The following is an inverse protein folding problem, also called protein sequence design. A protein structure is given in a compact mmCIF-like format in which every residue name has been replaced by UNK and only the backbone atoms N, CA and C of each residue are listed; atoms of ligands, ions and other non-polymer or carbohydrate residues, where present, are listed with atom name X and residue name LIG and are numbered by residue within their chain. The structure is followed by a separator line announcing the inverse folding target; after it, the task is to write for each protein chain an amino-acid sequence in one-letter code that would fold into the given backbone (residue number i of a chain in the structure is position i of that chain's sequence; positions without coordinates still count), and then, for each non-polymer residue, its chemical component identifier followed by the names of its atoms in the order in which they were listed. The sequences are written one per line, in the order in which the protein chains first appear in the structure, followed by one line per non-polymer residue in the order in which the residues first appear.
data_IF_301652671012
#
_entry.id   IF_301652671012
#
_cell.length_a   1.000
_cell.length_b   1.000
_cell.length_c   1.000
_cell.angle_alpha   90.00
_cell.angle_beta   90.00
_cell.angle_gamma   90.00
#
_symmetry.space_group_name_H-M   'P 1'
#
loop_
_entity.id
_entity.type
_entity.pdbx_description
1 polymer ?
#
# COMPACT_ATOMS: atom_id res chain seq x y z
N UNK A 1 -15.91 19.88 -18.47
CA UNK A 1 -16.20 18.78 -19.06
C UNK A 1 -15.24 17.73 -19.84
N UNK A 2 -15.02 17.95 -20.74
CA UNK A 2 -14.26 16.88 -21.62
C UNK A 2 -12.85 16.97 -21.28
N UNK A 3 -11.95 17.88 -21.04
CA UNK A 3 -10.52 17.82 -20.43
C UNK A 3 -10.19 17.06 -19.19
N UNK A 4 -11.57 16.94 -17.90
CA UNK A 4 -11.47 16.12 -16.82
C UNK A 4 -11.71 14.54 -17.21
N UNK A 5 -12.67 14.25 -18.81
CA UNK A 5 -12.97 13.24 -18.98
C UNK A 5 -11.74 12.41 -19.73
N UNK A 6 -11.14 13.35 -20.05
CA UNK A 6 -9.64 12.91 -20.78
C UNK A 6 -8.70 12.28 -19.80
N UNK A 7 -8.91 13.51 -18.68
CA UNK A 7 -7.62 12.98 -17.40
C UNK A 7 -7.95 11.61 -16.77
N UNK A 8 -8.97 11.54 -16.49
CA UNK A 8 -9.62 10.32 -15.70
C UNK A 8 -9.36 9.02 -16.70
N UNK A 9 -10.06 9.16 -17.84
CA UNK A 9 -9.30 8.02 -18.92
C UNK A 9 -8.25 7.48 -18.88
N UNK A 10 -7.36 8.55 -19.52
CA UNK A 10 -5.82 8.67 -18.86
C UNK A 10 -4.94 7.85 -17.53
N UNK A 11 -5.63 8.18 -16.48
CA UNK A 11 -4.92 7.65 -15.51
C UNK A 11 -5.71 5.73 -14.95
N UNK A 12 -6.88 5.83 -15.61
CA UNK A 12 -7.63 4.47 -15.78
C UNK A 12 -6.68 3.94 -16.62
N UNK A 13 -6.03 4.31 -17.85
CA UNK A 13 -5.95 3.44 -19.10
C UNK A 13 -4.17 2.93 -18.47
N UNK A 14 -3.54 4.08 -18.33
CA UNK A 14 -2.54 3.95 -17.56
C UNK A 14 -2.46 2.88 -16.25
N UNK A 15 -3.15 3.10 -15.03
CA UNK A 15 -3.26 2.28 -14.13
C UNK A 15 -3.24 0.78 -14.47
N UNK A 16 -4.03 0.58 -15.70
CA UNK A 16 -4.43 -0.70 -15.67
C UNK A 16 -2.87 -1.58 -16.78
N UNK A 17 -2.56 -0.87 -17.63
CA UNK A 17 -0.94 -0.60 -17.80
C UNK A 17 -0.25 -1.40 -17.59
N UNK A 18 -0.07 -0.93 -16.50
CA UNK A 18 1.09 -0.86 -15.39
C UNK A 18 0.74 -1.79 -14.90
N UNK A 19 -0.18 -2.35 -14.01
CA UNK A 19 -0.85 -3.07 -13.37
C UNK A 19 -0.76 -4.48 -14.30
N UNK A 20 -1.06 -4.49 -15.85
CA UNK A 20 -1.12 -5.65 -16.63
C UNK A 20 0.35 -5.79 -16.67
N UNK A 21 1.40 -4.84 -16.56
CA UNK A 21 2.88 -5.39 -16.99
C UNK A 21 3.63 -5.59 -15.68
N UNK A 22 3.03 -5.10 -14.66
CA UNK A 22 3.82 -5.69 -13.61
C UNK A 22 2.84 -7.09 -13.21
N UNK A 23 1.98 -7.57 -13.56
CA UNK A 23 1.54 -9.04 -13.11
C UNK A 23 1.96 -10.05 -14.55
N UNK A 24 2.86 -9.61 -15.35
CA UNK A 24 3.42 -10.08 -16.33
C UNK A 24 4.30 -11.22 -16.17
N UNK A 25 5.44 -11.04 -14.95
CA UNK A 25 5.85 -12.20 -14.35
C UNK A 25 5.21 -12.87 -13.12
N UNK A 26 4.23 -12.92 -13.11
CA UNK A 26 3.39 -13.62 -12.56
C UNK A 26 2.24 -15.17 -12.88
N UNK A 27 2.35 -14.15 -14.32
CA UNK A 27 1.76 -15.20 -15.34
C UNK A 27 2.78 -16.16 -16.28
N UNK A 28 3.56 -15.79 -16.35
CA UNK A 28 4.58 -16.13 -17.00
C UNK A 28 6.58 -15.67 -16.65
N UNK A 29 6.87 -16.36 -15.70
CA UNK A 29 7.97 -15.87 -14.82
C UNK A 29 9.35 -15.79 -15.61
N UNK A 30 9.28 -16.54 -16.65
CA UNK A 30 10.53 -16.54 -17.50
C UNK A 30 10.67 -15.91 -18.33
N UNK A 31 9.40 -15.23 -18.69
CA UNK A 31 9.29 -14.14 -20.07
C UNK A 31 10.08 -13.08 -19.79
N UNK A 32 9.88 -12.37 -18.36
CA UNK A 32 10.87 -11.41 -17.78
C UNK A 32 12.47 -11.51 -17.69
N UNK A 33 12.60 -12.73 -16.75
CA UNK A 33 13.61 -12.97 -17.17
C UNK A 33 14.78 -13.84 -17.98
N UNK A 34 14.45 -13.96 -18.99
CA UNK A 34 15.18 -14.35 -19.79
C UNK A 34 16.02 -12.88 -20.44
N UNK A 35 15.58 -11.89 -20.40
CA UNK A 35 15.78 -10.79 -20.40
C UNK A 35 17.13 -10.26 -20.03
N UNK A 36 17.26 -10.81 -18.47
CA UNK A 36 18.34 -10.15 -17.40
C UNK A 36 18.97 -11.00 -16.88
N UNK A 37 18.70 -12.53 -17.41
CA UNK A 37 19.74 -13.41 -16.92
C UNK A 37 20.44 -14.62 -18.81
N UNK A 38 21.72 -14.51 -18.83
CA UNK A 38 22.20 -15.81 -19.57
C UNK A 38 22.19 -17.13 -19.22
N UNK A 39 20.80 -17.81 -18.88
CA UNK A 39 20.31 -19.08 -19.13
C UNK A 39 20.73 -19.91 -20.12
N UNK A 40 21.21 -21.07 -20.46
CA UNK A 40 21.27 -21.88 -21.21
C UNK A 40 19.85 -22.12 -22.09
N UNK A 41 19.74 -21.51 -23.65
CA UNK A 41 18.63 -21.17 -24.05
C UNK A 41 17.47 -22.38 -24.44
N UNK A 42 17.94 -23.75 -24.22
CA UNK A 42 17.46 -25.11 -24.56
C UNK A 42 16.90 -25.26 -23.73
N UNK A 43 16.78 -25.23 -22.17
CA UNK A 43 16.05 -25.54 -21.62
C UNK A 43 14.57 -24.78 -20.97
N UNK A 44 14.63 -23.71 -21.45
CA UNK A 44 13.59 -22.62 -20.38
C UNK A 44 12.24 -22.75 -21.72
N UNK A 45 11.35 -22.87 -21.39
CA UNK A 45 10.19 -22.72 -21.59
C UNK A 45 9.54 -21.29 -21.25
N UNK A 46 9.36 -20.07 -21.97
CA UNK A 46 9.06 -18.71 -21.88
C UNK A 46 7.38 -18.99 -21.39
N UNK A 47 6.32 -19.49 -22.16
CA UNK A 47 5.51 -19.41 -21.52
C UNK A 47 4.85 -20.25 -20.31
N UNK A 48 5.95 -20.63 -19.73
CA UNK A 48 5.81 -21.99 -18.45
C UNK A 48 5.10 -20.73 -17.42
N UNK A 49 3.66 -21.12 -17.04
CA UNK A 49 2.59 -20.74 -16.45
C UNK A 49 3.50 -20.80 -14.98
N UNK A 50 3.46 -19.58 -14.14
CA UNK A 50 3.66 -19.38 -12.66
C UNK A 50 2.57 -19.99 -11.87
N UNK A 51 3.15 -20.69 -11.10
CA UNK A 51 1.95 -21.53 -10.27
C UNK A 51 0.70 -20.55 -9.53
N UNK A 52 0.86 -19.29 -9.43
CA UNK A 52 -0.01 -18.17 -9.23
C UNK A 52 -0.97 -17.58 -10.72
N UNK A 53 -0.41 -17.84 -12.12
CA UNK A 53 -0.46 -17.21 -12.74
C UNK A 53 -2.12 -18.04 -13.34
N UNK A 54 -1.94 -19.02 -13.62
CA UNK A 54 -3.66 -19.96 -13.45
C UNK A 54 -4.75 -19.91 -12.51
N UNK A 55 -3.96 -19.21 -11.20
CA UNK A 55 -4.74 -18.55 -10.53
C UNK A 55 -5.59 -17.23 -10.95
N UNK A 56 -4.76 -16.34 -10.92
CA UNK A 56 -4.92 -15.35 -11.63
C UNK A 56 -6.01 -15.37 -12.95
N UNK A 57 -5.38 -16.12 -13.78
CA UNK A 57 -6.62 -16.15 -15.04
C UNK A 57 -7.83 -16.46 -15.20
N UNK A 58 -7.83 -17.55 -14.15
CA UNK A 58 -9.29 -18.12 -13.97
C UNK A 58 -10.36 -17.45 -13.18
N UNK A 59 -9.78 -16.64 -12.30
CA UNK A 59 -10.73 -15.64 -10.92
C UNK A 59 -10.63 -14.42 -11.82
N UNK A 60 -10.24 -14.19 -12.85
CA UNK A 60 -10.25 -12.35 -13.66
C UNK A 60 -11.58 -12.95 -14.71
N UNK A 61 -11.61 -14.07 -15.10
CA UNK A 61 -12.30 -15.16 -16.20
C UNK A 61 -13.80 -15.16 -15.50
N UNK A 62 -13.95 -15.29 -14.17
CA UNK A 62 -14.97 -15.47 -13.69
C UNK A 62 -15.40 -14.27 -13.04
N UNK A 63 -14.64 -13.87 -12.45
CA UNK A 63 -14.84 -11.97 -12.21
C UNK A 63 -15.81 -11.52 -13.45
N UNK A 64 -15.20 -11.32 -14.29
CA UNK A 64 -15.10 -10.69 -15.86
C UNK A 64 -17.01 -11.06 -16.04
N UNK A 65 -16.73 -12.42 -16.25
CA UNK A 65 -18.31 -13.48 -16.40
C UNK A 65 -19.47 -12.70 -15.64
N UNK A 66 -19.68 -13.13 -14.05
CA UNK A 66 -19.78 -12.67 -13.24
C UNK A 66 -20.10 -11.10 -13.37
N UNK A 67 -19.63 -10.35 -13.46
CA UNK A 67 -19.71 -8.36 -13.99
C UNK A 67 -20.83 -8.26 -15.11
N UNK A 68 -20.12 -9.19 -16.20
CA UNK A 68 -21.25 -9.62 -17.37
C UNK A 68 -22.33 -9.54 -17.04
N UNK A 69 -22.66 -10.56 -16.37
CA UNK A 69 -24.34 -11.19 -16.36
C UNK A 69 -25.12 -10.21 -15.33
N UNK A 70 -24.48 -9.52 -14.35
CA UNK A 70 -24.79 -8.61 -13.45
C UNK A 70 -25.50 -7.35 -14.14
N UNK A 71 -24.06 -6.65 -15.26
CA UNK A 71 -24.92 -6.10 -16.10
C UNK A 71 -26.17 -6.47 -16.85
N UNK A 72 -25.84 -7.46 -17.53
CA UNK A 72 -26.66 -7.75 -18.42
C UNK A 72 -28.59 -8.04 -17.34
N UNK A 73 -28.25 -8.07 -16.56
CA UNK A 73 -29.69 -8.45 -15.71
C UNK A 73 -29.59 -9.89 -15.49
N UNK A 74 -28.72 -10.93 -15.86
CA UNK A 74 -29.12 -12.47 -16.04
C UNK A 74 -28.49 -13.10 -14.68
N UNK A 75 -28.32 -12.23 -13.06
CA UNK A 75 -28.01 -13.27 -12.15
C UNK A 75 -29.27 -13.45 -11.06
N UNK A 76 -29.10 -14.70 -10.54
CA UNK A 76 -30.52 -14.59 -9.78
C UNK A 76 -30.52 -13.35 -9.25
N UNK A 77 -32.22 -13.19 -8.47
CA UNK A 77 -32.80 -12.63 -8.41
C UNK A 77 -32.27 -12.17 -6.41
N UNK A 78 -32.11 -13.55 -6.15
CA UNK A 78 -31.51 -13.30 -4.51
C UNK A 78 -30.06 -12.41 -4.66
N UNK A 79 -29.15 -12.84 -5.48
CA UNK A 79 -27.86 -12.09 -5.96
C UNK A 79 -28.48 -10.50 -6.22
N UNK A 80 -28.65 -10.37 -6.95
CA UNK A 80 -29.46 -9.02 -7.00
C UNK A 80 -29.85 -8.01 -5.76
N UNK A 81 -30.50 -8.84 -4.76
CA UNK A 81 -31.37 -8.49 -3.26
C UNK A 81 -30.05 -8.44 -2.39
N UNK A 82 -29.27 -9.21 -2.39
CA UNK A 82 -27.66 -9.10 -1.44
C UNK A 82 -26.95 -8.36 -2.44
N UNK A 83 -26.65 -7.76 -3.29
CA UNK A 83 -25.80 -6.60 -3.94
C UNK A 83 -26.12 -5.13 -3.33
N UNK A 84 -27.77 -5.50 -3.79
CA UNK A 84 -28.51 -3.96 -3.62
C UNK A 84 -28.27 -3.59 -2.24
N UNK A 85 -28.76 -4.56 -1.79
CA UNK A 85 -28.64 -4.36 0.37
C UNK A 85 -27.30 -4.04 0.55
N UNK A 86 -26.20 -4.56 -0.24
CA UNK A 86 -24.41 -3.69 0.36
C UNK A 86 -24.56 -2.62 -0.44
N UNK A 87 -24.72 -2.19 -1.60
CA UNK A 87 -24.52 -0.82 -2.18
C UNK A 87 -25.55 -0.15 -1.61
N UNK A 88 -26.78 -0.38 -1.05
CA UNK A 88 -27.48 0.70 -0.62
C UNK A 88 -27.69 1.36 0.98
N UNK A 89 -27.36 0.40 1.39
CA UNK A 89 -27.61 0.63 2.74
C UNK A 89 -26.02 0.69 3.12
N UNK A 90 -26.23 1.50 4.66
CA UNK A 90 -25.13 1.15 5.91
C UNK A 90 -25.59 0.96 6.88
N UNK A 91 -24.60 0.58 7.76
CA UNK A 91 -24.65 0.50 9.17
C UNK A 91 -24.68 1.62 10.19
N UNK A 92 -25.01 1.53 11.17
CA UNK A 92 -24.74 2.62 12.19
C UNK A 92 -23.23 2.78 12.41
N UNK A 93 -22.69 3.76 13.32
CA UNK A 93 -21.52 3.90 13.72
C UNK A 93 -21.13 3.18 14.86
N UNK A 94 -22.29 3.12 15.76
CA UNK A 94 -22.56 1.93 17.09
C UNK A 94 -22.41 0.64 16.61
N UNK A 95 -22.79 0.06 15.06
CA UNK A 95 -22.56 -1.48 14.68
C UNK A 95 -21.16 -1.49 14.00
N UNK A 96 -20.93 -0.36 13.40
CA UNK A 96 -19.35 -0.11 12.60
C UNK A 96 -18.55 -0.20 13.75
N UNK A 97 -18.66 0.46 15.03
CA UNK A 97 -17.58 0.53 15.78
C UNK A 97 -17.03 -0.93 16.57
N UNK A 98 -18.37 -1.78 16.51
CA UNK A 98 -18.76 -3.16 17.18
C UNK A 98 -18.02 -4.22 16.49
N UNK A 99 -18.17 -3.82 15.30
CA UNK A 99 -17.74 -5.10 13.91
C UNK A 99 -15.90 -4.43 13.90
N UNK A 100 -15.72 -3.25 14.14
CA UNK A 100 -14.36 -3.02 13.72
C UNK A 100 -13.50 -3.56 15.27
N UNK A 101 -14.13 -3.26 16.40
CA UNK A 101 -13.50 -3.69 17.41
C UNK A 101 -13.32 -5.50 17.25
N UNK A 102 -14.32 -5.93 17.03
CA UNK A 102 -14.19 -7.58 17.02
C UNK A 102 -13.74 -7.88 16.08
N UNK A 103 -13.12 -7.52 14.83
CA UNK A 103 -12.10 -7.87 13.98
C UNK A 103 -10.74 -7.39 14.21
N UNK A 104 -10.19 -6.22 15.03
CA UNK A 104 -9.47 -6.36 16.21
C UNK A 104 -8.92 -7.06 17.14
N UNK A 105 -9.61 -7.11 17.67
CA UNK A 105 -10.01 -8.26 18.73
C UNK A 105 -9.61 -9.69 18.82
N UNK A 106 -10.04 -10.71 17.39
CA UNK A 106 -9.90 -11.45 16.97
C UNK A 106 -8.34 -11.63 16.29
N UNK A 107 -8.13 -10.44 15.51
CA UNK A 107 -6.54 -10.50 14.79
C UNK A 107 -5.65 -10.54 16.31
N UNK A 108 -5.66 -9.74 17.17
CA UNK A 108 -5.13 -9.92 18.39
C UNK A 108 -4.82 -10.92 18.92
N UNK A 109 -6.13 -11.88 18.94
CA UNK A 109 -6.08 -13.33 19.89
C UNK A 109 -5.32 -13.75 18.79
N UNK A 110 -5.09 -14.08 17.68
CA UNK A 110 -4.46 -15.17 16.87
C UNK A 110 -2.88 -14.51 16.41
N UNK A 111 -2.80 -13.08 16.84
CA UNK A 111 -0.90 -12.86 16.64
C UNK A 111 -0.51 -12.88 17.77
N UNK A 112 -1.48 -12.57 18.95
CA UNK A 112 -0.05 -12.10 20.08
C UNK A 112 0.59 -13.46 20.16
N UNK A 113 0.54 -14.81 20.17
CA UNK A 113 1.41 -15.70 20.80
C UNK A 113 2.88 -15.38 19.74
N UNK A 114 2.99 -14.60 18.55
CA UNK A 114 3.52 -14.79 17.80
C UNK A 114 5.02 -13.66 18.61
N UNK A 115 4.21 -12.58 19.11
CA UNK A 115 5.09 -11.43 20.55
C UNK A 115 5.66 -12.34 20.99
N UNK A 116 5.52 -13.56 21.58
CA UNK A 116 6.75 -14.16 22.76
C UNK A 116 7.71 -15.06 21.88
N UNK A 117 7.77 -15.57 20.56
CA UNK A 117 8.80 -16.12 20.00
C UNK A 117 9.33 -15.33 19.71
N UNK A 118 10.92 -15.61 19.50
CA UNK A 118 11.84 -14.68 18.85
C UNK A 118 11.94 -14.56 17.12
N UNK A 119 12.46 -13.63 17.19
CA UNK A 119 12.35 -13.01 15.33
C UNK A 119 13.67 -13.88 14.22
N UNK A 120 13.68 -14.79 15.16
CA UNK A 120 15.25 -15.34 14.51
C UNK A 120 14.85 -16.16 12.88
N UNK A 121 13.69 -15.96 12.77
CA UNK A 121 13.57 -16.67 11.28
C UNK A 121 13.54 -15.68 10.09
N UNK A 122 13.55 -14.34 10.38
CA UNK A 122 14.32 -13.37 8.82
C UNK A 122 15.42 -13.10 8.44
N UNK A 123 16.57 -13.35 9.45
CA UNK A 123 17.92 -13.15 9.06
C UNK A 123 18.74 -12.29 9.48
N UNK A 124 17.56 -10.84 9.16
CA UNK A 124 18.34 -9.49 9.50
C UNK A 124 18.14 -8.95 10.80
N UNK A 125 17.38 -9.84 11.99
CA UNK A 125 17.20 -9.45 13.09
C UNK A 125 17.71 -9.47 13.87
N UNK A 126 19.03 -10.27 13.45
CA UNK A 126 20.52 -9.57 14.43
C UNK A 126 20.91 -8.32 14.42
N UNK A 127 20.96 -7.58 12.76
CA UNK A 127 21.03 -6.50 12.38
C UNK A 127 20.32 -5.65 13.74
N UNK A 128 18.96 -5.99 13.68
CA UNK A 128 17.90 -5.30 14.72
C UNK A 128 18.43 -5.16 15.86
N UNK A 129 18.84 -6.07 16.37
CA UNK A 129 19.39 -6.30 17.72
C UNK A 129 20.89 -5.61 17.93
N UNK A 130 21.88 -5.62 16.90
CA UNK A 130 23.05 -5.18 17.47
C UNK A 130 22.72 -3.37 17.44
N UNK A 131 21.56 -2.83 16.58
CA UNK A 131 21.49 -1.72 15.88
C UNK A 131 20.74 -0.96 17.43
N UNK A 132 20.26 -1.69 18.56
CA UNK A 132 19.43 -1.84 19.93
C UNK A 132 20.34 -2.12 20.94
N UNK A 133 21.55 -3.16 21.09
CA UNK A 133 22.27 -3.11 21.98
C UNK A 133 23.53 -2.64 22.28
N UNK A 134 23.73 -1.63 21.38
CA UNK A 134 24.85 -0.86 21.23
C UNK A 134 24.20 0.74 21.62
N UNK A 135 24.73 1.46 22.41
CA UNK A 135 25.28 2.83 22.20
C UNK A 135 25.67 3.51 20.92
N UNK A 136 26.31 2.57 20.16
CA UNK A 136 26.25 3.17 18.73
C UNK A 136 25.54 2.97 18.00
N UNK A 137 24.43 3.52 18.07
CA UNK A 137 23.21 4.19 16.87
C UNK A 137 23.87 4.88 16.45
N UNK A 138 24.73 5.60 16.94
CA UNK A 138 25.84 6.54 16.03
C UNK A 138 26.65 5.38 14.87
N UNK A 139 27.31 4.47 15.28
CA UNK A 139 28.45 4.00 14.42
C UNK A 139 27.51 2.86 13.39
N UNK A 140 26.79 2.10 13.62
CA UNK A 140 26.26 1.71 13.33
C UNK A 140 25.08 2.10 11.86
N UNK A 141 24.35 3.75 12.19
CA UNK A 141 23.20 4.17 11.28
C UNK A 141 24.54 4.71 10.62
N UNK A 142 26.36 4.92 10.72
CA UNK A 142 27.08 5.66 10.11
C UNK A 142 27.66 4.41 9.02
N UNK A 143 28.43 3.22 9.51
CA UNK A 143 29.08 2.23 8.79
C UNK A 143 28.23 1.03 8.28
N UNK A 144 27.00 0.59 8.49
CA UNK A 144 26.22 -0.12 8.65
C UNK A 144 25.69 -0.54 6.72
N UNK A 145 24.86 1.10 6.08
CA UNK A 145 24.18 0.82 5.26
C UNK A 145 24.42 2.49 4.57
N UNK A 146 25.27 3.31 4.97
CA UNK A 146 25.07 4.98 5.42
C UNK A 146 23.51 5.64 5.08
N UNK A 147 23.38 5.34 6.57
CA UNK A 147 21.78 5.98 6.96
C UNK A 147 21.94 7.15 8.00
N UNK A 148 22.01 8.29 7.36
CA UNK A 148 22.27 9.50 7.94
C UNK A 148 20.61 9.58 8.80
N UNK A 149 20.27 9.85 10.08
CA UNK A 149 18.97 10.88 10.43
C UNK A 149 17.53 9.82 10.15
N UNK A 150 17.85 9.21 9.23
CA UNK A 150 16.28 8.92 8.74
C UNK A 150 15.66 7.33 8.88
N UNK A 151 16.76 6.72 10.06
CA UNK A 151 16.18 5.60 10.93
C UNK A 151 16.28 5.76 11.99
N UNK A 152 16.59 7.10 12.72
CA UNK A 152 16.16 7.73 14.17
C UNK A 152 14.55 7.42 14.79
N UNK A 153 14.18 7.44 13.95
CA UNK A 153 12.41 7.63 14.35
C UNK A 153 12.06 6.29 14.53
N UNK A 154 12.47 5.42 13.68
CA UNK A 154 12.14 4.14 13.86
C UNK A 154 13.13 3.24 14.64
N UNK A 155 14.21 3.46 15.41
CA UNK A 155 14.43 2.84 16.20
C UNK A 155 14.62 3.43 17.45
N UNK A 156 14.05 4.84 18.03
CA UNK A 156 13.62 5.32 18.90
C UNK A 156 12.41 4.65 19.63
N UNK A 157 11.61 4.33 18.37
CA UNK A 157 10.13 3.66 18.72
C UNK A 157 10.45 2.16 18.76
N UNK A 158 11.57 1.75 18.79
CA UNK A 158 11.50 0.13 18.98
C UNK A 158 12.34 0.13 20.32
N UNK A 159 13.36 1.05 20.62
CA UNK A 159 14.03 1.02 22.33
C UNK A 159 12.88 1.62 23.21
N UNK A 160 11.77 2.51 22.21
CA UNK A 160 10.69 2.59 23.57
C UNK A 160 9.60 1.83 23.57
N UNK A 161 9.66 0.74 22.61
CA UNK A 161 8.89 -0.83 22.59
C UNK A 161 9.85 -1.54 24.08
N UNK A 162 10.78 -1.70 23.74
CA UNK A 162 12.11 -2.26 24.82
C UNK A 162 11.59 -1.79 26.46
N UNK A 163 11.75 -0.18 26.17
CA UNK A 163 11.71 0.23 27.68
C UNK A 163 10.39 0.21 28.37
N UNK A 164 9.63 0.52 27.68
CA UNK A 164 7.48 0.41 27.87
C UNK A 164 7.11 -1.31 28.35
N UNK A 165 7.46 -2.36 27.41
CA UNK A 165 6.98 -3.84 27.37
C UNK A 165 8.15 -4.71 27.70
N UNK A 166 8.73 -4.26 27.61
CA UNK A 166 10.30 -5.38 27.44
C UNK A 166 10.35 -6.26 26.42
N UNK A 167 10.01 -5.92 25.17
CA UNK A 167 9.68 -6.55 24.14
C UNK A 167 9.81 -5.61 22.74
N UNK A 168 10.38 -5.55 21.73
CA UNK A 168 10.77 -5.19 20.80
C UNK A 168 9.83 -4.73 19.69
N UNK A 169 8.88 -5.55 19.34
CA UNK A 169 8.01 -5.93 18.96
C UNK A 169 6.56 -5.56 19.10
N UNK A 170 5.60 -5.00 20.23
CA UNK A 170 4.96 -4.77 21.06
C UNK A 170 4.52 -3.11 20.04
N UNK A 171 5.28 -2.26 20.02
CA UNK A 171 5.05 -0.99 19.23
C UNK A 171 5.14 -1.62 17.47
N UNK A 172 5.85 -2.01 16.97
CA UNK A 172 5.80 -2.62 15.83
C UNK A 172 4.19 -3.37 15.75
N UNK A 173 3.80 -4.03 15.96
CA UNK A 173 2.13 -4.69 16.15
C UNK A 173 1.08 -3.72 16.34
N UNK A 174 1.64 -2.74 17.21
CA UNK A 174 0.45 -1.80 17.60
C UNK A 174 0.60 -0.95 16.19
N UNK A 175 1.57 -0.62 15.94
CA UNK A 175 1.53 -0.08 14.34
C UNK A 175 1.15 -0.55 13.28
N UNK A 176 1.01 -2.04 13.02
CA UNK A 176 0.09 -3.09 12.44
C UNK A 176 -1.71 -2.71 12.92
N UNK A 177 -1.85 -2.45 13.96
CA UNK A 177 -3.30 -2.26 14.47
C UNK A 177 -3.57 -0.88 14.17
N UNK A 178 -2.32 -0.08 13.95
CA UNK A 178 -2.81 1.30 13.64
C UNK A 178 -2.87 1.53 11.93
N UNK A 179 -2.54 0.55 11.27
CA UNK A 179 -2.57 0.08 10.00
C UNK A 179 -4.45 0.17 9.87
N UNK A 180 -4.47 -1.09 10.12
CA UNK A 180 -6.09 -1.63 10.12
C UNK A 180 -7.11 -0.51 10.49
N UNK A 181 -6.94 0.55 11.36
CA UNK A 181 -7.56 1.74 12.23
C UNK A 181 -7.65 2.78 10.92
N UNK A 182 -6.15 2.95 10.80
CA UNK A 182 -6.24 4.02 9.58
C UNK A 182 -6.90 3.51 7.73
N UNK A 183 -6.57 2.20 7.49
CA UNK A 183 -7.09 1.66 6.25
C UNK A 183 -8.64 1.88 6.59
N UNK A 184 -9.48 1.49 7.78
CA UNK A 184 -10.96 2.05 8.02
C UNK A 184 -11.32 3.05 8.06
N UNK A 185 -10.35 3.89 8.15
CA UNK A 185 -10.95 5.90 8.71
C UNK A 185 -10.72 6.49 7.01
N UNK A 186 -9.13 5.97 6.47
CA UNK A 186 -9.23 6.51 4.57
C UNK A 186 -10.95 6.02 4.23
N UNK A 187 -10.75 5.04 3.92
CA UNK A 187 -12.06 4.10 3.38
C UNK A 187 -13.02 4.79 3.46
N UNK A 188 -13.46 4.88 5.10
CA UNK A 188 -14.80 5.69 5.12
C UNK A 188 -14.49 6.83 4.60
N UNK A 189 -13.55 7.77 4.58
CA UNK A 189 -13.38 9.00 4.27
C UNK A 189 -13.59 9.66 2.93
N UNK A 190 -13.03 8.34 1.94
CA UNK A 190 -13.06 8.04 0.64
C UNK A 190 -14.72 7.70 0.07
N UNK A 191 -15.05 7.10 0.80
CA UNK A 191 -16.56 6.58 0.76
C UNK A 191 -17.75 6.86 1.22
N UNK A 192 -17.52 7.69 2.23
CA UNK A 192 -18.46 8.26 3.22
C UNK A 192 -19.78 6.64 3.52
N UNK A 193 -19.05 5.62 3.37
CA UNK A 193 -19.64 4.74 3.89
C UNK A 193 -18.79 3.25 4.66
N UNK A 194 -20.01 3.04 5.75
CA UNK A 194 -19.39 2.26 6.93
C UNK A 194 -18.91 0.64 6.58
N UNK A 195 -20.15 0.34 5.69
CA UNK A 195 -19.85 -0.93 5.03
C UNK A 195 -18.41 -1.06 4.48
N UNK A 196 -17.80 -0.09 3.55
CA UNK A 196 -17.28 0.03 2.80
C UNK A 196 -15.81 -0.17 3.18
N UNK A 197 -15.99 0.75 4.23
CA UNK A 197 -14.70 0.56 5.46
C UNK A 197 -14.00 -0.95 6.26
N UNK A 198 -15.45 -1.19 6.56
CA UNK A 198 -15.12 -2.96 7.32
C UNK A 198 -14.98 -3.93 6.85
N UNK A 199 -15.15 -3.70 5.15
CA UNK A 199 -15.07 -4.56 3.95
C UNK A 199 -13.17 -4.35 3.81
N UNK A 200 -13.13 -2.89 3.38
CA UNK A 200 -11.19 -2.84 3.44
C UNK A 200 -10.64 -3.41 4.06
N UNK A 201 -10.52 -2.92 6.10
CA UNK A 201 -10.09 -4.02 6.91
C UNK A 201 -10.25 -5.49 6.92
N UNK A 202 -11.10 -5.98 6.46
CA UNK A 202 -11.43 -7.56 6.17
C UNK A 202 -11.03 -8.22 5.38
N UNK A 203 -10.33 -7.42 3.98
CA UNK A 203 -9.46 -7.51 2.86
C UNK A 203 -7.94 -7.21 3.37
N UNK A 204 -7.60 -6.68 4.26
CA UNK A 204 -6.05 -6.29 4.68
C UNK A 204 -6.44 -7.14 5.46
N UNK A 205 -6.78 -7.97 6.62
CA UNK A 205 -6.73 -8.92 7.68
C UNK A 205 -7.10 -10.16 7.04
N UNK A 206 -6.95 -10.67 5.60
CA UNK A 206 -6.64 -11.93 4.56
C UNK A 206 -5.08 -11.73 3.91
N UNK A 207 -4.87 -10.46 4.07
CA UNK A 207 -3.65 -10.65 3.25
C UNK A 207 -2.74 -11.53 3.99
N UNK A 208 -1.83 -12.27 3.73
CA UNK A 208 -1.08 -13.13 4.25
C UNK A 208 0.25 -12.42 4.05
N UNK A 209 1.17 -11.15 3.06
CA UNK A 209 1.80 -10.49 2.82
C UNK A 209 1.66 -9.66 4.42
N UNK A 210 0.48 -8.81 4.55
CA UNK A 210 0.25 -8.13 5.77
C UNK A 210 0.48 -8.81 7.11
N UNK A 211 0.15 -10.24 7.12
CA UNK A 211 0.08 -11.10 8.17
C UNK A 211 1.69 -11.79 8.72
N UNK A 212 2.02 -11.67 8.15
CA UNK A 212 4.05 -11.94 7.83
C UNK A 212 4.71 -10.90 8.36
N UNK A 213 4.24 -9.62 7.81
CA UNK A 213 5.10 -8.77 9.00
C UNK A 213 4.17 -8.00 10.20
N UNK A 214 2.88 -8.25 10.26
CA UNK A 214 2.38 -7.42 10.99
C UNK A 214 3.17 -7.27 12.77
N UNK A 215 3.91 -8.39 12.96
CA UNK A 215 3.89 -8.11 14.31
C UNK A 215 6.08 -7.96 14.26
N UNK A 216 6.55 -7.97 13.37
CA UNK A 216 8.06 -8.00 13.16
C UNK A 216 8.69 -6.80 13.01
N UNK A 217 9.68 -7.00 14.03
CA UNK A 217 10.49 -5.93 14.00
C UNK A 217 11.24 -5.23 13.00
N UNK A 218 12.01 -6.09 12.16
CA UNK A 218 12.91 -5.89 11.59
C UNK A 218 11.97 -5.05 10.23
N UNK A 219 10.68 -5.93 10.10
CA UNK A 219 10.23 -4.91 8.35
C UNK A 219 8.48 -3.89 9.51
N UNK A 220 9.03 -3.33 10.55
CA UNK A 220 7.99 -2.77 11.14
C UNK A 220 7.05 -1.86 10.29
N UNK A 221 5.40 -1.55 10.49
CA UNK A 221 4.46 -0.69 9.52
C UNK A 221 4.33 0.71 10.38
N UNK A 222 5.49 1.13 11.04
CA UNK A 222 5.43 2.42 11.30
C UNK A 222 5.54 3.53 10.38
N UNK A 223 6.36 2.90 9.55
CA UNK A 223 6.28 4.23 8.41
C UNK A 223 5.75 3.89 7.34
N UNK A 224 4.54 2.76 7.19
CA UNK A 224 3.26 2.67 6.47
C UNK A 224 1.96 3.08 7.36
N UNK A 225 2.46 3.57 8.73
CA UNK A 225 1.26 3.57 9.46
C UNK A 225 1.34 5.66 9.18
N UNK A 226 2.60 5.80 9.45
CA UNK A 226 2.64 7.38 9.40
C UNK A 226 1.99 7.82 7.84
N UNK A 227 2.52 7.59 6.64
CA UNK A 227 2.50 7.65 5.20
C UNK A 227 0.83 7.59 5.06
N UNK A 228 0.18 6.26 5.27
CA UNK A 228 -1.57 6.58 5.70
C UNK A 228 -2.17 7.41 6.60
N UNK A 229 -1.59 7.83 7.73
CA UNK A 229 -1.80 8.96 8.42
C UNK A 229 -1.67 10.11 7.53
N UNK A 230 -1.40 10.34 7.02
CA UNK A 230 -0.39 12.25 6.38
C UNK A 230 -1.70 11.48 5.40
N UNK A 231 -1.79 10.66 4.46
CA UNK A 231 -2.90 10.65 2.93
C UNK A 231 -4.51 10.78 3.63
N UNK A 232 -4.66 10.09 4.95
CA UNK A 232 -6.11 10.04 5.56
C UNK A 232 -6.06 11.73 5.95
N UNK A 233 -5.15 12.22 6.65
CA UNK A 233 -4.93 13.56 7.02
C UNK A 233 -5.30 14.60 6.11
N UNK A 234 -4.50 14.06 4.57
CA UNK A 234 -4.75 15.09 3.75
C UNK A 234 -6.47 15.19 3.43
N UNK A 235 -7.71 14.76 3.64
CA UNK A 235 -9.02 14.77 3.77
C UNK A 235 -9.68 15.30 4.66
N UNK A 236 -8.54 15.17 5.96
CA UNK A 236 -9.45 15.60 7.41
C UNK A 236 -8.97 16.75 7.77
N UNK A 237 -7.55 16.84 8.38
CA UNK A 237 -6.60 17.74 9.04
C UNK A 237 -5.52 18.29 8.07
N UNK A 238 -5.79 19.60 7.65
CA UNK A 238 -4.27 20.33 6.41
C UNK A 238 -3.18 20.45 7.59
N UNK A 239 -3.29 20.57 8.44
CA UNK A 239 -1.53 20.53 9.46
C UNK A 239 -1.12 19.26 9.63
N UNK A 240 -1.87 18.41 9.81
CA UNK A 240 -0.96 16.96 10.54
C UNK A 240 -0.49 15.94 9.44
N UNK A 241 -0.74 16.22 8.39
CA UNK A 241 -0.58 15.49 7.17
C UNK A 241 0.67 15.89 6.63
N UNK A 242 1.36 17.16 6.33
CA UNK A 242 2.59 17.09 6.26
C UNK A 242 3.67 16.38 7.53
N UNK A 243 3.56 16.64 8.64
CA UNK A 243 3.73 15.95 10.13
C UNK A 243 4.07 14.58 9.86
N UNK A 244 2.95 13.87 9.76
CA UNK A 244 2.50 12.49 9.70
C UNK A 244 3.54 12.00 8.77
N UNK A 245 3.78 12.80 7.39
CA UNK A 245 4.61 12.54 6.15
C UNK A 245 6.34 12.38 6.36
N UNK A 246 6.65 13.24 7.32
CA UNK A 246 8.16 13.56 7.97
C UNK A 246 8.21 12.48 8.67
N UNK A 247 7.41 12.11 9.69
CA UNK A 247 7.58 10.57 10.47
C UNK A 247 7.88 9.57 9.74
N UNK A 248 6.73 9.51 8.39
CA UNK A 248 7.07 8.41 7.80
C UNK A 248 8.12 7.99 7.37
N UNK A 249 9.12 8.89 6.91
CA UNK A 249 10.28 9.57 5.68
C UNK A 249 11.57 9.48 6.86
N UNK A 250 11.17 9.78 8.05
CA UNK A 250 12.09 9.60 9.43
C UNK A 250 12.21 8.25 9.46
N UNK A 251 11.24 7.46 9.53
CA UNK A 251 11.22 6.15 9.76
C UNK A 251 11.68 5.15 8.75
N UNK A 252 11.26 5.34 7.67
CA UNK A 252 11.83 5.18 5.75
C UNK A 252 11.68 5.78 5.27
N UNK A 253 13.18 6.56 4.72
CA UNK A 253 13.27 7.40 3.42
C UNK A 253 12.42 6.87 2.27
N UNK A 254 12.21 5.29 2.05
CA UNK A 254 11.24 5.25 0.97
C UNK A 254 9.85 5.66 0.59
N UNK A 255 9.60 6.41 2.12
CA UNK A 255 8.29 6.72 1.84
C UNK A 255 8.39 8.47 0.91
N UNK A 256 9.34 8.36 0.52
CA UNK A 256 9.66 10.41 -0.35
C UNK A 256 8.97 9.24 -1.66
N UNK A 257 9.08 8.25 -2.15
CA UNK A 257 8.46 7.93 -3.37
C UNK A 257 7.28 7.98 -3.72
N UNK A 258 6.43 7.93 -2.18
CA UNK A 258 4.66 8.15 -2.25
C UNK A 258 4.34 9.75 -1.84
N UNK A 259 5.44 10.50 -2.33
CA UNK A 259 4.79 11.93 -2.30
C UNK A 259 3.89 12.33 -3.32
N UNK A 260 4.03 11.81 -4.32
CA UNK A 260 3.00 12.27 -5.69
C UNK A 260 1.85 12.02 -5.29
N UNK A 261 1.69 10.32 -4.88
CA UNK A 261 -0.19 9.91 -4.21
C UNK A 261 -0.26 11.28 -3.25
N UNK A 262 0.62 12.15 -2.13
CA UNK A 262 -0.11 12.89 -1.47
C UNK A 262 -0.67 14.54 -2.53
N UNK A 263 0.23 14.72 -2.82
CA UNK A 263 0.17 15.74 -3.78
C UNK A 263 -0.93 15.23 -4.87
N UNK A 264 -1.27 14.94 -5.37
CA UNK A 264 -2.47 14.38 -6.42
C UNK A 264 -4.16 14.56 -5.68
N UNK A 265 -3.82 14.00 -4.27
CA UNK A 265 -4.55 13.96 -3.51
C UNK A 265 -5.19 15.71 -2.87
N UNK A 266 -4.04 15.85 -2.80
CA UNK A 266 -4.26 17.80 -2.38
C UNK A 266 -4.84 18.43 -3.30
N UNK A 267 -4.15 17.81 -4.70
CA UNK A 267 -4.86 18.61 -5.93
C UNK A 267 -6.56 18.11 -6.04
N UNK A 268 -7.12 16.49 -5.66
CA UNK A 268 -8.04 15.94 -6.09
C UNK A 268 -9.27 16.70 -4.74
N UNK A 269 -8.60 16.93 -3.82
CA UNK A 269 -9.67 17.12 -2.63
C UNK A 269 -10.58 18.51 -2.99
N UNK A 270 -12.04 18.37 -2.68
CA UNK A 270 -12.90 19.16 -2.67
C UNK A 270 -12.45 20.11 -0.73
N UNK A 271 -12.01 21.03 -1.05
CA UNK A 271 -12.05 21.93 0.27
C UNK A 271 -11.88 23.08 0.14
N UNK A 272 -11.86 24.01 0.91
CA UNK A 272 -11.92 25.50 1.29
C UNK A 272 -10.66 25.84 0.44
N UNK A 273 -9.95 27.15 -0.28
CA UNK A 273 -9.10 27.65 -0.94
C UNK A 273 -8.12 27.72 -0.03
N UNK A 274 -8.37 28.15 1.43
CA UNK A 274 -6.87 28.55 2.57
C UNK A 274 -6.95 26.87 2.58
N UNK A 275 -7.38 26.05 3.42
CA UNK A 275 -6.81 24.64 3.15
C UNK A 275 -6.05 24.26 2.33
N UNK A 276 -6.19 24.00 1.07
CA UNK A 276 -5.75 23.67 0.19
C UNK A 276 -4.62 24.21 -0.16
N UNK A 277 -4.57 25.80 0.27
CA UNK A 277 -3.13 26.72 0.22
C UNK A 277 -1.94 26.52 1.19
N UNK A 278 -2.60 26.16 2.40
CA UNK A 278 -1.25 25.41 3.52
C UNK A 278 -1.33 24.06 3.49
N UNK A 279 -2.21 23.13 2.91
CA UNK A 279 -0.93 21.99 2.47
C UNK A 279 -0.17 22.18 1.21
N UNK A 280 -0.45 22.82 0.03
CA UNK A 280 0.31 23.16 -0.81
C UNK A 280 1.68 24.10 -0.20
N UNK A 281 1.74 24.61 0.11
CA UNK A 281 2.66 25.89 1.15
C UNK A 281 3.62 24.67 1.92
N UNK A 282 2.87 23.86 2.96
CA UNK A 282 3.45 23.23 3.91
C UNK A 282 4.77 21.72 2.84
N UNK A 283 3.75 21.05 2.09
CA UNK A 283 4.36 20.60 1.11
C UNK A 283 5.46 20.66 0.13
N UNK A 284 5.21 22.04 -0.47
CA UNK A 284 6.21 22.93 -0.85
C UNK A 284 7.68 23.19 -0.05
N UNK A 285 7.23 23.62 0.99
CA UNK A 285 8.60 23.42 2.37
C UNK A 285 9.30 22.03 2.50
N UNK A 286 8.54 21.01 2.02
CA UNK A 286 8.94 20.20 2.60
C UNK A 286 9.92 19.13 1.52
N UNK A 287 9.22 19.59 0.27
CA UNK A 287 10.24 19.09 -0.71
C UNK A 287 11.47 19.97 -0.90
N UNK A 288 11.42 21.29 -0.37
CA UNK A 288 12.73 22.40 -0.64
C UNK A 288 14.03 21.64 0.50
N UNK A 289 13.03 20.97 1.38
CA UNK A 289 13.47 20.59 2.98
C UNK A 289 14.84 19.09 2.01
N UNK A 290 13.92 18.39 1.65
CA UNK A 290 14.52 17.27 0.50
C UNK A 290 15.47 17.85 -0.24
N UNK A 291 15.38 18.70 -1.07
CA UNK A 291 16.23 19.05 -2.00
C UNK A 291 17.77 19.41 -1.31
N UNK A 292 17.25 20.62 -0.25
CA UNK A 292 18.43 20.92 0.64
C UNK A 292 19.07 19.70 1.09
N UNK A 293 18.56 18.35 2.02
CA UNK A 293 18.96 17.32 2.32
C UNK A 293 19.84 16.75 1.10
N UNK A 294 19.74 17.01 -0.06
CA UNK A 294 19.48 16.12 -0.94
C UNK A 294 21.49 16.61 -1.12
N UNK A 295 21.72 17.77 -1.39
CA UNK A 295 22.34 18.76 -2.20
C UNK A 295 23.70 19.03 -1.35
N UNK A 296 23.00 18.71 0.67
CA UNK A 296 24.10 18.83 1.67
C UNK A 296 24.62 17.38 1.92
N UNK A 297 24.24 16.47 0.95
CA UNK A 297 24.86 15.10 1.08
C UNK A 297 24.25 14.17 2.39
N UNK A 298 22.92 14.89 2.88
CA UNK A 298 22.46 14.29 4.21
C UNK A 298 21.42 12.96 4.08
N UNK A 299 21.88 12.46 2.28
CA UNK A 299 21.00 11.23 2.60
C UNK A 299 21.89 10.19 1.30
N UNK A 300 23.16 9.59 2.52
CA UNK A 300 23.80 8.62 1.67
C UNK A 300 23.20 7.83 0.85
N UNK A 301 21.92 7.54 1.22
CA UNK A 301 21.23 6.08 0.00
C UNK A 301 21.32 6.99 -1.13
N UNK A 302 21.36 7.99 -1.01
CA UNK A 302 21.00 8.65 -2.37
C UNK A 302 22.53 9.05 -3.28
N UNK A 303 23.54 8.57 -2.69
CA UNK A 303 24.25 9.25 -2.90
C UNK A 303 25.24 8.04 -4.18
N UNK A 304 24.93 7.26 -3.64
CA UNK A 304 25.31 5.99 -5.09
C UNK A 304 24.29 5.48 -5.46
N UNK A 305 23.79 6.11 -6.59
CA UNK A 305 22.71 6.04 -8.15
C UNK A 305 23.48 4.66 -8.11
N UNK A 306 22.88 3.44 -8.44
CA UNK A 306 23.39 2.51 -9.92
C UNK A 306 21.98 2.30 -10.37
N UNK A 307 22.57 3.09 -12.06
CA UNK A 307 21.19 2.45 -12.85
C UNK A 307 21.76 1.62 -13.94
N UNK A 308 20.68 0.40 -13.47
CA UNK A 308 20.73 -0.57 -13.74
C UNK A 308 19.58 -1.40 -14.36
N UNK A 309 19.66 -1.38 -15.55
CA UNK A 309 18.49 -1.70 -16.69
C UNK A 309 17.89 -3.35 -16.28
N UNK A 310 18.65 -4.49 -16.39
CA UNK A 310 18.36 -5.55 -15.98
C UNK A 310 17.51 -5.30 -14.76
N UNK A 311 18.23 -4.35 -13.38
CA UNK A 311 17.38 -4.54 -11.86
C UNK A 311 16.18 -3.81 -11.87
N UNK A 312 16.05 -2.76 -13.08
CA UNK A 312 14.41 -2.59 -13.01
C UNK A 312 13.78 -3.53 -13.86
N UNK A 313 13.76 -4.34 -14.48
CA UNK A 313 13.25 -5.23 -15.28
C UNK A 313 13.17 -7.04 -13.96
N UNK A 314 13.84 -7.08 -13.40
CA UNK A 314 14.18 -7.51 -12.40
C UNK A 314 13.13 -7.18 -11.09
N UNK A 315 13.26 -6.15 -11.06
CA UNK A 315 12.18 -5.38 -9.85
C UNK A 315 10.72 -5.73 -9.98
N UNK A 316 10.14 -6.10 -11.24
CA UNK A 316 8.84 -6.05 -11.25
C UNK A 316 8.65 -7.92 -11.07
N UNK A 317 9.50 -8.76 -10.92
CA UNK A 317 9.57 -9.70 -10.76
C UNK A 317 9.33 -10.20 -9.08
N UNK A 318 9.74 -9.82 -8.06
CA UNK A 318 9.58 -9.38 -7.35
C UNK A 318 8.57 -9.01 -6.65
N UNK A 319 7.57 -9.14 -7.08
CA UNK A 319 5.54 -8.81 -6.99
C UNK A 319 5.60 -10.14 -6.77
N UNK A 320 5.85 -10.55 -7.67
CA UNK A 320 5.30 -12.48 -7.94
C UNK A 320 5.60 -12.97 -6.56
N UNK A 321 6.86 -12.64 -6.02
CA UNK A 321 7.36 -13.48 -4.71
C UNK A 321 6.86 -12.54 -3.63
N UNK A 322 6.51 -11.25 -3.44
CA UNK A 322 5.32 -10.92 -2.52
C UNK A 322 4.46 -11.79 -2.30
N UNK A 323 3.45 -11.51 -3.56
CA UNK A 323 2.01 -11.57 -3.54
C UNK A 323 1.29 -12.89 -3.77
N UNK A 324 2.72 -13.87 -3.89
CA UNK A 324 2.08 -15.59 -4.36
C UNK A 324 1.33 -16.17 -3.30
N UNK A 325 1.09 -15.98 -2.03
CA UNK A 325 -0.06 -16.57 -0.97
C UNK A 325 -0.65 -15.48 -0.71
N UNK A 326 -0.84 -14.35 -1.39
CA UNK A 326 -2.30 -13.22 -1.34
C UNK A 326 -3.42 -13.18 -1.89
N UNK A 327 -3.79 -14.40 -1.93
CA UNK A 327 -4.69 -15.22 -2.87
C UNK A 327 -6.48 -14.20 -3.39
N UNK A 328 -6.78 -13.61 -2.15
CA UNK A 328 -7.75 -12.80 -2.51
C UNK A 328 -7.35 -11.66 -2.86
N UNK A 329 -6.20 -10.96 -2.43
CA UNK A 329 -5.70 -9.65 -3.26
C UNK A 329 -5.44 -10.49 -5.12
N UNK A 330 -4.65 -11.58 -5.12
CA UNK A 330 -4.66 -11.85 -6.86
C UNK A 330 -6.14 -11.72 -7.70
N UNK A 331 -7.22 -12.15 -6.65
CA UNK A 331 -8.55 -13.02 -6.80
C UNK A 331 -9.08 -11.79 -7.52
N UNK A 332 -9.03 -10.52 -6.22
CA UNK A 332 -10.01 -9.29 -6.74
C UNK A 332 -9.01 -8.30 -7.31
N UNK A 333 -7.91 -8.28 -7.64
CA UNK A 333 -6.57 -7.18 -8.39
C UNK A 333 -7.86 -6.43 -9.37
N UNK A 334 -7.49 -6.80 -10.58
CA UNK A 334 -8.44 -6.58 -12.04
C UNK A 334 -9.51 -6.55 -11.66
N UNK A 335 -10.41 -7.11 -10.85
CA UNK A 335 -12.30 -6.86 -11.12
C UNK A 335 -12.38 -5.67 -10.26
N UNK A 336 -11.68 -5.75 -9.34
CA UNK A 336 -12.04 -4.30 -8.77
C UNK A 336 -11.34 -3.16 -9.62
N UNK A 337 -10.23 -3.04 -10.14
CA UNK A 337 -9.69 -1.75 -10.96
C UNK A 337 -11.05 -1.61 -12.44
N UNK A 338 -11.62 -2.89 -12.97
CA UNK A 338 -12.51 -2.53 -14.06
C UNK A 338 -13.85 -1.70 -13.43
N UNK A 339 -14.32 -2.74 -12.41
CA UNK A 339 -15.64 -1.90 -11.82
C UNK A 339 -15.42 -0.59 -11.18
N UNK A 340 -14.01 -0.66 -10.58
CA UNK A 340 -14.47 1.34 -10.29
C UNK A 340 -14.16 1.92 -11.57
N UNK A 341 -13.77 1.53 -12.53
CA UNK A 341 -13.28 2.49 -13.66
C UNK A 341 -14.81 2.55 -14.57
N UNK A 342 -15.82 1.98 -14.16
CA UNK A 342 -16.79 2.19 -14.87
C UNK A 342 -18.13 2.76 -13.67
N UNK A 343 -17.39 2.97 -12.67
CA UNK A 343 -18.60 4.17 -11.19
C UNK A 343 -18.12 5.74 -12.40
N UNK A 344 -19.11 6.31 -12.08
CA UNK A 344 -19.10 7.82 -12.38
C UNK A 344 -19.80 8.58 -11.20
N UNK A 345 -19.82 10.14 -11.25
CA UNK A 345 -19.60 11.08 -10.27
C UNK A 345 -18.70 11.32 -9.47
N UNK A 346 -19.27 11.75 -7.73
CA UNK A 346 -18.23 12.92 -7.07
C UNK A 346 -17.21 11.14 -6.50
N UNK A 347 -17.88 9.98 -6.68
CA UNK A 347 -16.39 9.17 -6.31
C UNK A 347 -15.77 9.13 -7.57
N UNK A 348 -15.87 9.25 -8.58
CA UNK A 348 -14.61 9.56 -9.58
C UNK A 348 -13.44 10.12 -9.29
N UNK A 349 -13.21 11.49 -8.40
CA UNK A 349 -12.01 11.79 -7.98
C UNK A 349 -11.26 10.89 -6.85
N UNK A 350 -12.12 10.32 -6.51
CA UNK A 350 -11.60 9.32 -5.15
C UNK A 350 -11.26 8.15 -5.73
N UNK A 351 -11.48 7.97 -6.47
CA UNK A 351 -11.10 6.26 -7.83
C UNK A 351 -9.79 6.45 -8.35
N UNK A 352 -9.24 7.85 -9.23
CA UNK A 352 -8.80 8.82 -9.68
C UNK A 352 -7.36 8.83 -8.62
N UNK A 353 -7.60 9.13 -7.17
CA UNK A 353 -6.87 9.29 -6.47
C UNK A 353 -6.17 7.93 -5.86
N UNK A 354 -7.10 6.62 -5.90
CA UNK A 354 -7.25 5.16 -5.70
C UNK A 354 -6.06 4.93 -6.79
N UNK A 355 -6.13 5.04 -8.05
CA UNK A 355 -5.47 4.26 -9.24
C UNK A 355 -3.82 5.03 -9.28
N UNK A 356 -4.16 6.68 -8.59
CA UNK A 356 -2.45 6.95 -9.12
C UNK A 356 -1.78 6.59 -8.06
N UNK A 357 -2.40 6.01 -6.24
CA UNK A 357 -1.89 4.93 -5.66
C UNK A 357 -1.28 4.06 -6.08
N UNK A 358 -2.38 3.11 -6.88
CA UNK A 358 -2.13 1.85 -7.04
C UNK A 358 -0.59 1.68 -8.03
N UNK A 359 -0.63 2.51 -9.20
CA UNK A 359 0.29 2.67 -10.15
C UNK A 359 1.77 3.08 -9.70
N UNK A 360 1.81 4.49 -8.55
CA UNK A 360 3.10 4.56 -7.68
C UNK A 360 3.48 3.30 -7.11
N UNK A 361 2.72 3.12 -5.91
CA UNK A 361 3.00 0.85 -5.34
C UNK A 361 3.94 0.84 -6.72
N UNK A 362 2.88 0.05 -7.67
CA UNK A 362 3.83 -0.79 -8.73
C UNK A 362 5.06 -0.71 -9.24
N UNK A 363 5.03 0.89 -9.18
CA UNK A 363 6.31 1.53 -10.25
C UNK A 363 7.13 1.61 -9.55
N UNK A 364 6.87 1.99 -7.86
CA UNK A 364 8.05 2.46 -6.84
C UNK A 364 9.20 1.26 -6.61
N UNK A 365 8.79 0.09 -6.92
CA UNK A 365 9.88 -0.66 -6.51
C UNK A 365 10.62 -1.11 -8.15
N UNK A 366 10.47 -1.68 -8.81
CA UNK A 366 11.03 -1.52 -10.01
C UNK A 366 12.22 -0.14 -10.07
N UNK A 367 11.22 1.26 -9.80
CA UNK A 367 12.41 2.36 -10.29
C UNK A 367 13.46 2.23 -8.78
N UNK A 368 12.78 1.54 -7.53
CA UNK A 368 14.24 2.31 -6.79
C UNK A 368 15.28 0.97 -6.87
N UNK A 369 14.98 -0.44 -7.41
CA UNK A 369 15.61 -0.82 -7.81
C UNK A 369 16.66 -0.48 -9.01
N UNK A 370 16.14 -0.26 -10.28
CA UNK A 370 17.08 0.48 -11.16
C UNK A 370 17.19 1.32 -10.98
N UNK A 371 17.70 2.36 -9.86
CA UNK A 371 18.46 3.59 -9.00
C UNK A 371 19.25 3.24 -8.30
N UNK A 372 18.54 2.56 -7.44
CA UNK A 372 19.83 2.06 -6.23
C UNK A 372 20.84 1.05 -6.12
N UNK A 373 20.27 -0.09 -6.80
CA UNK A 373 20.77 -1.36 -6.66
C UNK A 373 20.28 -2.45 -5.12
N UNK A 374 19.52 -1.60 -4.39
CA UNK A 374 19.18 -2.44 -3.20
C UNK A 374 18.15 -3.09 -4.02
N UNK A 375 17.52 -4.48 -3.43
CA UNK A 375 16.95 -5.49 -3.87
C UNK A 375 15.12 -5.04 -2.94
N UNK A 376 14.34 -5.43 -3.86
CA UNK A 376 13.18 -5.46 -3.03
C UNK A 376 12.44 -6.03 -2.62
N UNK A 377 12.00 -5.71 -1.32
CA UNK A 377 12.12 -6.94 -0.29
C UNK A 377 10.39 -7.14 0.15
N UNK A 378 9.84 -8.28 0.32
CA UNK A 378 8.43 -8.38 -0.01
C UNK A 378 7.69 -7.35 0.84
N UNK A 379 7.73 -6.97 1.95
CA UNK A 379 6.93 -5.84 3.24
C UNK A 379 6.71 -4.36 2.41
N UNK A 380 7.48 -3.97 1.60
CA UNK A 380 7.35 -3.14 0.84
C UNK A 380 6.68 -3.04 0.07
N UNK A 381 5.45 -3.97 -0.41
CA UNK A 381 4.07 -4.38 -0.70
C UNK A 381 2.94 -3.94 0.08
N UNK A 382 3.13 -3.93 1.26
CA UNK A 382 1.64 -3.60 2.48
C UNK A 382 1.33 -2.34 2.02
N UNK A 383 1.59 -1.57 1.67
CA UNK A 383 0.84 -0.52 1.05
C UNK A 383 -0.27 -0.57 0.04
N UNK A 384 0.71 -1.49 -1.55
CA UNK A 384 -0.20 -1.81 -2.65
C UNK A 384 -1.27 -2.73 -1.88
N UNK A 385 -0.82 -3.24 -0.56
CA UNK A 385 -2.35 -4.85 -0.54
C UNK A 385 -3.24 -3.44 0.11
N UNK A 386 -2.90 -2.35 1.05
CA UNK A 386 -3.72 -1.48 1.69
C UNK A 386 -4.43 -0.64 0.53
N UNK A 387 -3.88 -0.48 -0.42
CA UNK A 387 -4.83 0.60 -1.76
C UNK A 387 -5.55 -0.24 -2.08
N UNK A 388 -5.36 -1.74 -2.45
CA UNK A 388 -5.94 -2.87 -3.06
C UNK A 388 -7.66 -3.18 -1.89
N UNK A 389 -7.31 -2.94 -0.84
CA UNK A 389 -7.96 -2.99 0.40
C UNK A 389 -8.86 -1.93 0.25
N UNK A 390 -8.97 -0.88 0.26
CA UNK A 390 -9.61 0.29 0.28
C UNK A 390 -10.38 0.34 -0.94
N UNK A 391 -9.50 -0.19 -2.09
CA UNK A 391 -10.57 -0.35 -3.77
C UNK A 391 -12.01 -1.02 -3.74
N UNK A 392 -11.58 -2.14 -2.85
CA UNK A 392 -12.20 -3.24 -3.02
C UNK A 392 -13.55 -2.63 -1.99
N UNK A 393 -13.33 -1.97 -1.04
CA UNK A 393 -14.28 -1.37 -0.06
C UNK A 393 -14.70 -0.33 -1.02
N UNK A 394 -14.51 0.25 -1.91
CA UNK A 394 -14.88 1.48 -3.03
C UNK A 394 -15.72 0.58 -3.73
N UNK A 395 -15.87 -0.33 -3.92
CA UNK A 395 -16.56 -1.06 -5.02
C UNK A 395 -18.46 -0.94 -4.36
N UNK A 396 -18.26 -0.92 -3.29
CA UNK A 396 -19.74 -1.06 -2.46
C UNK A 396 -20.25 0.48 -2.38
N UNK A 397 -19.50 1.46 -3.15
CA UNK A 397 -20.09 2.92 -2.61
C UNK A 397 -21.35 3.69 -3.35
N UNK A 398 -22.27 3.88 -3.31
CA UNK A 398 -23.32 4.66 -4.47
C UNK A 398 -22.84 6.18 -5.10
N UNK A 399 -22.84 6.03 -5.83
CA UNK A 399 -22.55 7.30 -6.47
C UNK A 399 -23.41 8.84 -6.64
N UNK A 400 -24.94 7.83 -5.88
CA UNK A 400 -25.43 8.93 -5.61
C UNK A 400 -26.11 9.15 -3.99
N UNK A 401 -25.08 9.00 -3.22
CA UNK A 401 -25.32 8.71 -1.92
C UNK A 401 -24.72 10.43 -1.11
N UNK A 402 -23.92 10.78 -2.03
CA UNK A 402 -22.72 12.05 -1.82
C UNK A 402 -23.84 13.61 -1.77
N UNK A 403 -25.01 13.48 -1.81
CA UNK A 403 -25.83 15.32 -2.24
C UNK A 403 -26.53 15.26 -0.69
N UNK A 404 -26.31 14.61 0.03
CA UNK A 404 -26.64 14.76 1.40
C UNK A 404 -25.55 15.16 2.45
N UNK A 405 -25.07 15.85 2.90
CA UNK A 405 -24.77 16.50 3.82
C UNK A 405 -24.08 18.52 3.85
#
# INVERSE_FOLDING_TARGET
MQSHQIISKFIFITCITVSLVSFVPMIFPFLIIESTIDIPHDDIELFELGNSGLMLIISNIVFISFLILYKLKKLPISIYKIIDLIIRKDVSQKISLLIITSLIFFYVIFSIDELSREEFELGDYSAVKLGLDQNELTDYLFNSEGLSISTTIRFTLLELSISIFDNVRVLPFIASIGLLLVTYAITLELTKKRISAIIAVGILLQSNLFLIFDTTATYENFWTVFYFLSFYLVFKKTIGSHLSFILSMLSKPLAIVFLPINLFAIYKRDSSKFDKKILIISYSALIILILIAFLLNLIPSAQNLVFDEQKFVLGFNELNGALRFDGLILLLFFPTLIILATKKGIITKNIEILFVGIIVMLISQPILYYVTGITVMPYRYIPLVVFMAIGVGMIFTNSKNNQVD
#
